data_IF_831930635398
#
_entry.id   IF_831930635398
#
_cell.length_a   1.000
_cell.length_b   1.000
_cell.length_c   1.000
_cell.angle_alpha   90.00
_cell.angle_beta   90.00
_cell.angle_gamma   90.00
#
_symmetry.space_group_name_H-M   'P 1'
#
loop_
_entity.id
_entity.type
_entity.pdbx_description
1 polymer ?
#
# COMPACT_ATOMS: atom_id res chain seq x y z
N UNK A 1 10.19 36.77 5.63
CA UNK A 1 11.50 36.42 5.26
C UNK A 1 12.31 38.26 5.19
N UNK A 2 13.80 38.10 5.63
CA UNK A 2 14.73 37.76 5.04
C UNK A 2 15.51 36.30 5.85
N UNK A 3 16.28 35.76 6.43
CA UNK A 3 16.95 35.10 5.04
C UNK A 3 17.76 33.82 5.94
N UNK A 4 17.87 32.59 5.76
CA UNK A 4 18.97 32.02 5.68
C UNK A 4 20.26 31.99 6.77
N UNK A 5 20.18 30.34 7.87
CA UNK A 5 20.79 29.81 7.63
C UNK A 5 21.35 28.82 8.39
N UNK A 6 21.65 27.32 7.55
CA UNK A 6 21.47 26.06 7.89
C UNK A 6 22.26 25.62 9.44
N UNK A 7 22.35 24.74 10.32
CA UNK A 7 22.84 24.08 10.97
C UNK A 7 21.93 23.57 11.54
N UNK A 8 22.34 21.82 11.61
CA UNK A 8 21.73 20.56 12.48
C UNK A 8 21.21 21.41 13.81
N UNK A 9 20.28 20.84 14.52
CA UNK A 9 19.94 21.34 16.06
C UNK A 9 19.64 20.27 16.74
N UNK A 10 21.51 19.80 17.47
CA UNK A 10 21.72 18.50 18.05
C UNK A 10 20.69 18.49 19.40
N UNK A 11 19.90 17.46 19.79
CA UNK A 11 19.29 17.62 21.38
C UNK A 11 20.06 17.78 22.81
N UNK A 12 20.96 18.58 22.79
CA UNK A 12 21.65 19.37 23.79
C UNK A 12 21.32 21.03 24.02
N UNK A 13 21.01 21.32 23.30
CA UNK A 13 20.74 22.98 22.90
C UNK A 13 18.93 23.18 23.97
N UNK A 14 18.48 22.21 24.35
CA UNK A 14 16.91 23.07 25.56
C UNK A 14 17.21 22.67 26.82
N UNK A 15 18.47 22.37 27.32
CA UNK A 15 19.21 21.77 28.76
C UNK A 15 19.59 23.90 29.29
N UNK A 16 19.56 24.90 29.19
CA UNK A 16 20.24 25.87 29.82
C UNK A 16 19.52 27.28 29.76
N UNK A 17 18.09 27.19 29.61
CA UNK A 17 17.50 28.43 29.94
C UNK A 17 16.57 28.54 31.40
N UNK A 18 17.32 27.74 31.83
CA UNK A 18 16.70 27.10 33.13
C UNK A 18 16.79 28.29 34.86
N UNK A 19 17.64 28.92 34.18
CA UNK A 19 17.99 30.13 35.66
C UNK A 19 18.13 31.75 35.18
N UNK A 20 17.15 32.15 35.37
CA UNK A 20 17.09 33.78 35.18
C UNK A 20 15.98 34.42 35.15
N UNK A 21 15.71 35.08 36.59
CA UNK A 21 14.87 36.00 37.26
C UNK A 21 13.50 35.49 37.98
N UNK A 22 13.23 36.03 39.19
CA UNK A 22 11.98 35.74 40.24
C UNK A 22 10.81 35.94 39.43
N UNK A 23 9.79 35.73 39.59
CA UNK A 23 8.19 36.05 39.53
C UNK A 23 7.40 36.55 40.86
N UNK A 24 6.90 37.46 40.84
CA UNK A 24 5.98 38.48 41.52
C UNK A 24 5.35 37.88 41.85
N UNK A 25 4.49 37.72 43.35
CA UNK A 25 2.80 37.16 43.60
C UNK A 25 2.08 37.56 43.35
N UNK A 26 1.86 37.92 41.77
CA UNK A 26 0.22 38.49 41.89
C UNK A 26 -0.45 38.19 40.48
N UNK A 27 0.03 36.99 39.70
CA UNK A 27 -0.85 36.47 38.52
C UNK A 27 -0.97 35.13 39.16
N UNK A 28 -1.78 34.78 39.69
CA UNK A 28 -2.64 33.10 39.88
C UNK A 28 -4.31 33.59 39.80
N UNK A 29 -4.50 33.51 38.38
CA UNK A 29 -6.27 33.10 38.44
C UNK A 29 -6.37 33.13 36.84
N UNK A 30 -5.24 32.51 36.47
CA UNK A 30 -5.60 32.16 34.51
C UNK A 30 -4.82 31.07 34.26
N UNK A 31 -4.75 29.84 33.73
CA UNK A 31 -4.29 29.00 33.44
C UNK A 31 -4.34 27.55 34.77
N UNK A 32 -5.04 27.06 34.71
CA UNK A 32 -5.06 25.78 35.36
C UNK A 32 -6.10 24.52 34.61
N UNK A 33 -5.58 23.76 33.94
CA UNK A 33 -6.92 22.86 33.71
C UNK A 33 -7.10 21.87 35.10
N UNK A 34 -8.27 21.83 35.04
CA UNK A 34 -9.10 20.87 35.98
C UNK A 34 -8.24 19.38 35.86
N UNK A 35 -7.78 18.86 37.16
CA UNK A 35 -7.72 17.46 37.65
C UNK A 35 -8.81 16.63 37.24
N UNK A 36 -9.36 16.40 36.31
CA UNK A 36 -10.91 15.24 36.81
C UNK A 36 -9.67 14.15 36.09
N UNK A 37 -9.87 13.30 37.03
CA UNK A 37 -9.97 11.61 36.79
C UNK A 37 -10.49 11.11 35.77
N UNK A 38 -10.06 11.44 34.51
CA UNK A 38 -10.43 10.44 33.24
C UNK A 38 -10.04 8.86 33.61
N UNK A 39 -11.03 8.51 33.78
CA UNK A 39 -10.84 7.20 33.67
C UNK A 39 -10.71 6.71 32.69
N UNK A 40 -9.27 6.26 31.30
CA UNK A 40 -9.23 5.96 30.12
C UNK A 40 -10.20 5.05 30.11
N UNK A 41 -11.13 5.28 29.44
CA UNK A 41 -12.16 4.14 28.89
C UNK A 41 -10.91 3.03 28.01
N UNK A 42 -11.27 1.51 28.25
CA UNK A 42 -10.84 0.46 27.16
C UNK A 42 -11.14 0.67 25.66
N UNK A 43 -10.36 0.56 25.22
CA UNK A 43 -10.41 0.89 23.47
C UNK A 43 -11.73 -0.27 23.18
N UNK A 44 -12.73 -0.14 22.81
CA UNK A 44 -13.65 -1.03 22.87
C UNK A 44 -13.28 -1.18 21.01
N UNK A 45 -13.09 -2.38 20.46
CA UNK A 45 -12.82 -2.70 19.20
C UNK A 45 -13.47 -2.06 17.79
N UNK A 46 -14.42 -0.96 18.31
CA UNK A 46 -14.71 0.24 17.56
C UNK A 46 -14.05 1.10 17.16
N UNK A 47 -12.75 1.42 17.40
CA UNK A 47 -12.24 2.70 17.05
C UNK A 47 -10.66 2.39 16.16
N UNK A 48 -10.73 1.21 15.60
CA UNK A 48 -9.69 0.90 14.51
C UNK A 48 -9.76 1.52 13.09
N UNK A 49 -9.25 1.93 12.31
CA UNK A 49 -9.61 1.85 10.95
C UNK A 49 -9.83 0.95 10.31
N UNK A 50 -10.87 0.69 9.31
CA UNK A 50 -11.38 -0.56 9.04
C UNK A 50 -9.96 -0.77 7.66
N UNK A 51 -9.30 -1.95 7.48
CA UNK A 51 -7.94 -2.06 6.44
C UNK A 51 -8.64 -3.10 5.32
N UNK A 52 -8.40 -2.51 4.38
CA UNK A 52 -9.08 -3.47 3.52
C UNK A 52 -8.00 -3.78 2.31
N UNK A 53 -7.39 -4.82 2.14
CA UNK A 53 -6.16 -5.22 1.02
C UNK A 53 -6.90 -5.87 -0.15
N UNK A 54 -6.81 -5.38 -1.39
CA UNK A 54 -6.39 -5.48 -2.75
C UNK A 54 -5.61 -6.21 -3.31
N UNK A 55 -5.07 -7.51 -3.76
CA UNK A 55 -4.58 -7.87 -4.74
C UNK A 55 -4.54 -7.97 -6.25
N UNK A 56 -4.80 -7.00 -7.26
CA UNK A 56 -4.85 -6.89 -8.37
C UNK A 56 -3.78 -7.83 -9.44
N UNK A 57 -4.29 -8.55 -9.61
CA UNK A 57 -3.77 -9.83 -10.35
C UNK A 57 -4.37 -10.55 -11.52
N UNK A 58 -3.69 -10.97 -12.83
CA UNK A 58 -4.48 -11.78 -13.56
C UNK A 58 -4.23 -13.35 -12.99
N UNK A 59 -4.96 -13.97 -13.45
CA UNK A 59 -5.26 -15.26 -13.70
C UNK A 59 -3.39 -16.12 -14.22
N UNK A 60 -3.35 -16.94 -13.54
CA UNK A 60 -2.42 -17.63 -14.17
C UNK A 60 -1.88 -18.38 -15.35
N UNK A 61 -2.01 -17.69 -16.61
CA UNK A 61 -2.67 -18.36 -17.80
C UNK A 61 -1.12 -18.50 -18.43
N UNK A 62 -0.64 -19.06 -18.96
CA UNK A 62 0.14 -19.96 -20.06
C UNK A 62 -0.07 -18.84 -21.00
N UNK A 63 1.06 -18.48 -21.49
CA UNK A 63 1.47 -16.96 -22.86
C UNK A 63 0.33 -15.47 -22.54
N UNK A 64 -0.24 -15.40 -21.13
CA UNK A 64 -1.03 -14.28 -20.86
C UNK A 64 -0.64 -13.46 -19.65
N UNK A 65 0.18 -13.71 -18.83
CA UNK A 65 1.49 -13.73 -17.77
C UNK A 65 2.49 -13.45 -18.04
N UNK A 66 3.46 -12.27 -17.70
CA UNK A 66 4.91 -12.54 -17.40
C UNK A 66 5.60 -12.97 -18.98
N UNK A 67 4.69 -12.00 -20.12
CA UNK A 67 5.00 -12.83 -21.46
C UNK A 67 6.49 -12.60 -21.38
N UNK A 68 7.54 -11.23 -21.27
CA UNK A 68 8.86 -11.29 -21.14
C UNK A 68 9.50 -12.23 -20.35
N UNK A 69 9.35 -12.22 -19.52
CA UNK A 69 9.90 -14.06 -18.79
C UNK A 69 9.70 -15.47 -19.59
N UNK A 70 8.40 -15.27 -20.11
CA UNK A 70 7.76 -16.53 -20.87
C UNK A 70 8.94 -16.64 -21.99
N UNK A 71 9.41 -15.62 -22.40
CA UNK A 71 10.39 -15.29 -23.88
C UNK A 71 11.61 -16.05 -23.49
N UNK A 72 11.86 -16.11 -22.12
CA UNK A 72 13.05 -16.90 -21.94
C UNK A 72 13.30 -18.26 -21.55
N UNK A 73 12.09 -18.75 -20.47
CA UNK A 73 12.29 -19.61 -19.69
C UNK A 73 11.20 -20.56 -20.06
N UNK A 74 9.82 -20.02 -20.73
CA UNK A 74 9.14 -20.57 -21.21
C UNK A 74 7.51 -20.42 -20.66
N UNK A 75 6.90 -20.15 -21.18
CA UNK A 75 5.43 -19.54 -21.23
C UNK A 75 4.63 -20.57 -20.00
N UNK A 76 5.05 -21.76 -19.92
CA UNK A 76 4.31 -22.92 -18.97
C UNK A 76 5.00 -22.67 -17.66
N UNK A 77 6.44 -22.49 -17.44
CA UNK A 77 7.09 -22.00 -16.11
C UNK A 77 6.96 -20.45 -15.89
N UNK A 78 6.81 -19.52 -17.10
CA UNK A 78 6.17 -18.45 -16.07
C UNK A 78 4.99 -18.20 -15.68
N UNK A 79 4.05 -18.84 -16.52
CA UNK A 79 2.72 -18.86 -15.44
C UNK A 79 2.78 -20.02 -14.28
N UNK A 80 3.10 -20.76 -14.01
CA UNK A 80 3.69 -21.29 -12.52
C UNK A 80 4.41 -20.55 -11.75
N UNK A 81 5.39 -19.63 -12.30
CA UNK A 81 6.18 -18.97 -11.30
C UNK A 81 5.08 -17.41 -10.94
N UNK A 82 4.40 -17.00 -11.89
CA UNK A 82 2.99 -15.85 -11.41
C UNK A 82 2.12 -16.41 -10.67
N UNK A 83 1.60 -17.72 -10.44
CA UNK A 83 0.75 -18.74 -9.51
C UNK A 83 1.57 -18.75 -8.15
N UNK A 84 3.16 -18.92 -8.18
CA UNK A 84 3.14 -18.73 -7.08
C UNK A 84 4.12 -17.88 -6.24
N UNK A 85 3.88 -16.61 -6.92
CA UNK A 85 3.70 -15.43 -6.30
C UNK A 85 2.16 -14.73 -5.62
N UNK A 86 1.15 -15.36 -6.38
CA UNK A 86 0.01 -15.00 -6.23
C UNK A 86 0.27 -15.88 -4.80
N UNK A 87 0.30 -17.34 -4.40
CA UNK A 87 0.31 -18.07 -3.43
C UNK A 87 0.81 -17.45 -2.59
N UNK A 88 2.06 -17.21 -2.80
CA UNK A 88 2.98 -16.85 -1.39
C UNK A 88 2.36 -15.30 -0.98
N UNK A 89 1.46 -14.35 -1.85
CA UNK A 89 1.25 -12.96 -1.39
C UNK A 89 0.06 -13.54 -0.74
N UNK A 90 -0.69 -14.50 -1.05
CA UNK A 90 -2.09 -14.86 -0.25
C UNK A 90 -1.82 -15.56 1.10
N UNK A 91 -0.52 -16.55 1.60
CA UNK A 91 -0.35 -17.03 2.57
C UNK A 91 0.56 -15.62 3.48
N UNK A 92 0.92 -14.75 3.19
CA UNK A 92 1.73 -13.85 4.16
C UNK A 92 1.11 -12.75 4.35
N UNK A 93 -0.25 -12.35 3.60
CA UNK A 93 -0.98 -11.49 4.08
C UNK A 93 -2.25 -12.20 4.40
N UNK A 94 -2.67 -12.79 4.89
CA UNK A 94 -3.81 -13.92 5.21
C UNK A 94 -4.30 -13.36 6.02
N UNK A 95 -3.57 -12.76 7.36
CA UNK A 95 -4.19 -12.69 8.43
C UNK A 95 -3.99 -10.48 8.35
N UNK A 96 -3.96 -10.30 7.69
CA UNK A 96 -3.48 -8.74 7.16
C UNK A 96 -4.74 -8.05 6.53
N UNK A 97 -5.01 -7.05 7.56
CA UNK A 97 -6.51 -6.04 6.98
C UNK A 97 -8.09 -7.22 7.94
N UNK A 98 -8.76 -6.07 7.86
CA UNK A 98 -9.85 -6.98 8.21
C UNK A 98 -10.71 -7.52 6.66
N UNK A 99 -10.41 -6.71 5.44
CA UNK A 99 -10.73 -7.51 4.33
C UNK A 99 -10.36 -7.60 3.35
N UNK A 100 -10.15 -8.74 2.82
CA UNK A 100 -8.91 -9.37 1.74
C UNK A 100 -9.57 -9.54 0.62
N UNK A 101 -9.17 -9.29 -0.82
CA UNK A 101 -9.58 -9.83 -1.89
C UNK A 101 -8.38 -9.86 -3.19
N UNK A 102 -8.75 -10.67 -3.92
CA UNK A 102 -8.57 -10.95 -5.12
C UNK A 102 -9.10 -10.06 -6.49
N UNK A 103 -8.60 -9.38 -6.44
CA UNK A 103 -8.86 -8.46 -7.77
C UNK A 103 -8.21 -8.68 -8.85
N UNK A 104 -9.11 -9.68 -9.70
CA UNK A 104 -9.30 -10.51 -10.45
C UNK A 104 -9.30 -10.49 -12.52
N UNK A 105 -8.62 -10.78 -13.35
CA UNK A 105 -8.54 -11.20 -14.73
C UNK A 105 -8.30 -11.65 -15.65
N UNK A 106 -8.84 -13.07 -16.60
CA UNK A 106 -10.46 -12.88 -16.14
C UNK A 106 -11.07 -13.60 -14.98
N UNK A 107 -12.24 -12.96 -14.68
CA UNK A 107 -12.49 -14.00 -13.60
C UNK A 107 -13.22 -15.28 -14.12
N UNK A 108 -13.97 -15.39 -15.23
CA UNK A 108 -14.52 -17.13 -15.51
C UNK A 108 -13.24 -17.50 -15.81
N UNK A 109 -11.92 -17.32 -15.66
CA UNK A 109 -10.73 -18.18 -15.63
C UNK A 109 -10.30 -18.99 -14.27
N UNK A 110 -10.79 -18.38 -13.24
CA UNK A 110 -10.82 -18.96 -12.14
C UNK A 110 -11.79 -20.29 -12.10
N UNK A 111 -11.07 -21.49 -11.95
CA UNK A 111 -11.44 -22.66 -11.54
C UNK A 111 -11.85 -22.95 -9.99
N UNK A 112 -13.28 -23.89 -10.32
CA UNK A 112 -13.70 -23.97 -8.93
C UNK A 112 -13.32 -24.47 -7.78
N UNK A 113 -11.79 -25.22 -8.21
CA UNK A 113 -10.71 -25.30 -7.48
C UNK A 113 -9.59 -24.86 -7.29
N UNK A 114 -10.08 -23.85 -7.59
CA UNK A 114 -9.06 -22.67 -7.19
C UNK A 114 -8.13 -22.66 -5.55
N UNK A 115 -7.00 -22.63 -5.66
CA UNK A 115 -6.14 -22.92 -4.75
C UNK A 115 -6.49 -23.05 -3.18
N UNK A 116 -6.90 -23.63 -2.01
CA UNK A 116 -7.70 -23.48 -0.64
C UNK A 116 -6.66 -22.54 0.41
N UNK A 117 -6.40 -21.43 -0.13
CA UNK A 117 -5.79 -20.45 -0.10
C UNK A 117 -6.85 -19.18 0.27
N UNK A 118 -7.78 -20.02 -0.73
CA UNK A 118 -9.11 -19.04 -1.39
C UNK A 118 -9.99 -18.48 0.19
N UNK A 119 -9.85 -19.33 1.54
CA UNK A 119 -10.77 -19.38 2.46
C UNK A 119 -11.36 -17.59 3.26
N UNK A 120 -10.14 -17.27 2.85
CA UNK A 120 -9.84 -15.88 3.32
C UNK A 120 -9.72 -14.65 2.45
N UNK A 121 -9.90 -14.92 1.11
CA UNK A 121 -9.90 -14.04 0.37
C UNK A 121 -11.28 -13.85 -0.43
N UNK A 122 -11.77 -12.50 -0.35
CA UNK A 122 -13.08 -12.30 -1.43
C UNK A 122 -12.27 -12.22 -3.17
N UNK A 123 -13.22 -13.06 -4.00
CA UNK A 123 -12.99 -12.81 -5.47
C UNK A 123 -13.65 -11.95 -5.82
N UNK A 124 -13.43 -10.91 -7.30
CA UNK A 124 -14.00 -9.41 -7.48
C UNK A 124 -13.02 -9.57 -8.64
N UNK A 125 -13.74 -9.34 -10.09
CA UNK A 125 -13.56 -8.86 -11.19
C UNK A 125 -13.12 -7.92 -10.84
N UNK A 126 -12.21 -7.86 -11.82
CA UNK A 126 -11.40 -6.05 -11.74
C UNK A 126 -11.85 -5.33 -12.78
N UNK A 127 -13.19 -6.02 -14.00
CA UNK A 127 -14.12 -5.87 -15.08
C UNK A 127 -12.83 -4.99 -16.31
N UNK A 128 -14.21 -4.35 -16.91
CA UNK A 128 -13.67 -3.84 -18.24
C UNK A 128 -12.91 -2.19 -18.17
N UNK A 129 -12.25 -2.26 -19.31
CA UNK A 129 -10.91 -0.79 -18.95
C UNK A 129 -9.93 -1.15 -19.17
N UNK A 130 -8.86 -0.01 -19.02
CA UNK A 130 -7.73 0.03 -18.63
C UNK A 130 -7.13 -0.09 -17.27
N UNK A 131 -5.71 -0.30 -16.77
CA UNK A 131 -5.26 -0.52 -15.37
C UNK A 131 -5.73 0.41 -14.71
N UNK A 132 -6.06 1.90 -15.02
CA UNK A 132 -6.66 2.86 -14.06
C UNK A 132 -8.25 2.81 -13.89
N UNK A 133 -8.63 2.25 -15.54
CA UNK A 133 -10.32 1.98 -14.46
C UNK A 133 -10.71 0.92 -13.68
N UNK A 134 -9.71 -0.16 -13.75
CA UNK A 134 -10.34 -1.25 -12.62
C UNK A 134 -9.73 -0.59 -10.97
N UNK A 135 -8.56 0.12 -10.91
CA UNK A 135 -8.24 0.67 -9.97
C UNK A 135 -9.28 1.44 -8.97
N UNK A 136 -9.34 2.64 -10.06
CA UNK A 136 -10.21 3.47 -9.79
C UNK A 136 -11.99 2.97 -8.98
N UNK A 137 -12.48 1.80 -9.94
CA UNK A 137 -13.68 0.90 -9.94
C UNK A 137 -13.11 0.29 -8.56
N UNK A 138 -11.74 -0.41 -8.00
CA UNK A 138 -11.86 -0.77 -6.70
C UNK A 138 -12.28 0.40 -5.78
N UNK A 139 -11.12 1.60 -5.85
CA UNK A 139 -11.14 2.18 -5.13
C UNK A 139 -12.61 2.92 -4.55
N UNK A 140 -13.19 3.11 -5.63
CA UNK A 140 -14.60 3.70 -5.22
C UNK A 140 -15.44 3.01 -4.53
N UNK A 141 -15.22 1.76 -4.43
CA UNK A 141 -15.98 0.53 -3.69
C UNK A 141 -15.72 0.33 -2.47
N UNK A 142 -14.12 0.75 -2.03
CA UNK A 142 -13.53 0.37 -1.39
C UNK A 142 -13.23 1.38 -0.02
N UNK A 143 -12.50 2.44 -0.61
CA UNK A 143 -12.10 3.71 0.13
C UNK A 143 -13.01 5.07 0.99
N UNK A 144 -14.34 4.53 0.59
CA UNK A 144 -15.28 5.69 0.42
C UNK A 144 -16.27 5.03 1.41
N UNK A 145 -15.97 3.32 1.99
CA UNK A 145 -17.27 2.81 2.69
C UNK A 145 -17.77 3.30 4.07
N UNK A 146 -16.63 4.24 4.58
CA UNK A 146 -16.90 4.81 5.95
C UNK A 146 -16.67 6.43 6.01
N UNK A 147 -17.77 7.08 6.54
CA UNK A 147 -17.58 8.20 6.63
C UNK A 147 -17.47 9.19 7.76
N UNK A 148 -17.24 8.18 8.89
CA UNK A 148 -16.85 9.14 10.65
C UNK A 148 -15.05 8.13 10.52
N UNK A 149 -14.44 9.06 11.14
CA UNK A 149 -13.09 8.31 11.94
C UNK A 149 -13.55 7.15 12.63
N UNK A 150 -12.71 6.26 12.76
CA UNK A 150 -11.25 6.12 12.04
C UNK A 150 -12.07 5.34 10.61
N UNK A 151 -11.61 6.53 9.70
CA UNK A 151 -11.11 6.19 8.21
C UNK A 151 -10.97 4.55 7.66
N UNK A 152 -12.01 4.49 6.95
CA UNK A 152 -10.82 3.15 5.53
C UNK A 152 -9.77 3.45 5.13
N UNK A 153 -8.64 2.47 5.56
CA UNK A 153 -7.49 2.47 5.05
C UNK A 153 -7.60 1.16 3.72
N UNK A 154 -8.06 1.51 2.30
CA UNK A 154 -8.00 0.50 1.32
C UNK A 154 -6.56 1.02 0.40
N UNK A 155 -6.18 -0.35 0.46
CA UNK A 155 -4.47 -0.74 -0.10
C UNK A 155 -4.32 -1.61 -1.34
N UNK A 156 -4.26 -0.66 -2.26
CA UNK A 156 -4.23 -2.17 -3.28
C UNK A 156 -2.79 -2.81 -3.78
N UNK A 157 -2.47 -3.56 -4.50
CA UNK A 157 -1.05 -4.08 -4.42
C UNK A 157 -1.31 -5.15 -5.56
N UNK A 158 0.15 -4.79 -6.37
CA UNK A 158 0.20 -5.79 -7.49
C UNK A 158 0.53 -7.22 -7.43
N UNK A 159 0.91 -8.20 -8.18
CA UNK A 159 1.40 -9.67 -7.58
C UNK A 159 2.89 -9.70 -8.03
N UNK A 160 3.58 -8.83 -8.82
CA UNK A 160 4.96 -8.88 -9.06
C UNK A 160 6.45 -8.04 -8.23
N UNK A 161 5.66 -7.64 -7.19
CA UNK A 161 6.97 -7.83 -5.72
C UNK A 161 6.41 -8.70 -4.78
N UNK A 162 7.20 -10.15 -5.33
CA UNK A 162 5.97 -11.07 -4.27
C UNK A 162 7.12 -11.11 -2.51
N UNK A 163 8.62 -9.61 -2.80
CA UNK A 163 9.12 -10.00 -1.05
C UNK A 163 8.33 -8.33 -0.37
N UNK A 164 7.34 -8.20 -0.67
CA UNK A 164 6.21 -7.20 0.16
C UNK A 164 6.18 -7.97 1.25
N UNK A 165 6.74 -7.23 2.28
CA UNK A 165 6.53 -7.87 3.81
C UNK A 165 5.25 -7.22 4.33
N UNK A 166 4.78 -7.94 5.49
CA UNK A 166 3.77 -6.93 6.33
C UNK A 166 4.30 -6.21 7.43
N UNK A 167 5.51 -6.12 7.41
CA UNK A 167 6.17 -4.56 7.97
C UNK A 167 6.02 -3.36 7.14
N UNK A 168 5.76 -3.46 5.98
CA UNK A 168 5.70 -2.26 4.82
C UNK A 168 4.27 -1.88 4.75
N UNK A 169 3.87 -2.92 4.88
CA UNK A 169 2.17 -3.38 4.91
C UNK A 169 1.92 -2.48 6.38
N UNK A 170 2.18 -2.67 7.23
CA UNK A 170 1.76 -1.94 8.48
C UNK A 170 2.26 -0.33 8.40
N UNK A 171 3.99 -0.43 7.70
CA UNK A 171 4.30 1.34 7.53
C UNK A 171 3.24 1.65 6.53
N UNK A 172 2.66 1.12 5.94
CA UNK A 172 1.80 2.21 4.98
C UNK A 172 0.28 2.37 5.90
N UNK A 173 -0.11 1.43 6.43
CA UNK A 173 -0.97 1.55 7.37
C UNK A 173 -0.39 2.50 8.78
N UNK A 174 0.50 2.88 8.95
CA UNK A 174 1.01 4.04 9.71
C UNK A 174 0.90 5.41 9.28
N UNK A 175 1.44 5.07 8.29
CA UNK A 175 0.85 6.44 6.98
C UNK A 175 -0.01 7.12 6.86
N UNK A 176 -1.22 6.70 6.74
CA UNK A 176 -2.32 7.00 7.15
C UNK A 176 -2.42 8.16 8.04
N UNK A 177 -1.96 8.23 8.98
CA UNK A 177 -2.11 8.62 9.84
C UNK A 177 -2.04 10.84 9.76
N UNK A 178 -1.11 10.90 8.91
CA UNK A 178 -0.29 11.65 8.33
C UNK A 178 -0.90 12.28 6.84
N UNK A 179 -1.28 10.89 6.26
CA UNK A 179 -1.12 11.12 4.78
C UNK A 179 -2.40 10.60 4.29
N UNK A 180 -2.71 11.01 2.96
CA UNK A 180 -4.11 10.47 2.64
C UNK A 180 -3.91 9.88 1.34
N UNK A 181 -2.78 9.71 0.33
CA UNK A 181 -2.19 9.02 -0.16
C UNK A 181 -0.94 8.12 0.01
N UNK A 182 -0.72 6.69 -0.23
CA UNK A 182 0.35 6.22 0.57
C UNK A 182 0.78 5.27 -1.42
N UNK A 183 1.89 5.49 -1.44
CA UNK A 183 2.76 5.01 -2.72
C UNK A 183 3.90 4.21 -2.46
N UNK A 184 4.17 3.23 -2.94
CA UNK A 184 5.04 2.11 -3.51
C UNK A 184 5.52 2.16 -4.64
N UNK A 185 6.69 2.82 -5.01
CA UNK A 185 7.15 2.80 -6.15
C UNK A 185 7.88 1.45 -6.78
N UNK A 186 8.24 1.61 -7.93
CA UNK A 186 8.16 0.57 -8.89
C UNK A 186 9.84 0.93 -9.68
N UNK A 187 10.60 0.14 -9.67
CA UNK A 187 11.93 0.62 -11.01
C UNK A 187 11.88 0.82 -12.14
N UNK A 188 10.44 0.07 -12.52
CA UNK A 188 9.85 0.58 -13.91
C UNK A 188 9.23 1.99 -14.38
N UNK A 189 9.07 2.35 -12.82
CA UNK A 189 8.29 4.16 -13.05
C UNK A 189 6.91 4.03 -12.62
N UNK A 190 6.18 2.91 -12.24
CA UNK A 190 5.05 2.76 -11.84
C UNK A 190 5.36 2.40 -10.24
N UNK A 191 4.11 1.89 -9.46
CA UNK A 191 3.97 1.72 -8.22
C UNK A 191 3.38 0.16 -8.03
N UNK A 192 4.05 -0.80 -7.01
CA UNK A 192 3.80 -2.37 -6.86
C UNK A 192 2.54 -1.90 -5.48
N UNK A 193 2.41 -0.56 -4.87
CA UNK A 193 1.07 -0.37 -4.20
C UNK A 193 0.98 1.29 -4.06
N UNK A 194 -0.38 1.47 -4.07
CA UNK A 194 -1.08 2.07 -4.10
C UNK A 194 -2.05 2.34 -2.96
N UNK A 195 -2.11 3.06 -2.36
CA UNK A 195 -3.11 3.05 -0.81
C UNK A 195 -4.04 4.50 -0.89
N UNK A 196 -5.40 4.60 -0.32
CA UNK A 196 -6.08 5.67 -0.21
C UNK A 196 -6.42 5.66 1.04
N UNK A 197 -6.53 6.43 2.02
CA UNK A 197 -7.31 6.68 3.00
C UNK A 197 -8.46 8.40 3.27
N UNK A 198 -9.27 8.75 2.89
CA UNK A 198 -9.75 9.72 2.50
C UNK A 198 -11.13 10.01 3.63
N UNK A 199 -11.40 10.84 3.90
CA UNK A 199 -12.89 11.23 4.64
C UNK A 199 -14.11 11.10 3.18
N UNK A 200 -15.08 10.16 3.84
CA UNK A 200 -15.84 9.71 2.59
C UNK A 200 -16.98 11.01 2.39
N UNK A 201 -17.56 11.30 1.03
CA UNK A 201 -18.28 12.40 1.12
C UNK A 201 -19.45 11.96 1.60
N UNK A 202 -19.56 12.72 2.89
CA UNK A 202 -20.89 13.08 3.70
C UNK A 202 -21.11 14.93 4.18
N UNK A 203 -21.36 15.65 3.02
CA UNK A 203 -22.06 16.97 3.86
C UNK A 203 -23.75 16.18 3.84
N UNK A 204 -23.73 16.76 5.31
CA UNK A 204 -25.17 16.22 5.78
C UNK A 204 -25.50 17.22 6.46
N UNK A 205 -27.16 17.65 6.85
CA UNK A 205 -27.97 18.62 7.52
C UNK A 205 -26.92 19.11 9.09
N UNK A 206 -26.61 17.94 9.30
CA UNK A 206 -25.36 18.58 10.40
C UNK A 206 -24.22 18.60 10.42
N UNK A 207 -23.54 18.70 9.27
CA UNK A 207 -22.16 18.50 8.61
C UNK A 207 -22.36 19.21 7.55
N UNK A 208 -21.95 20.70 7.48
CA UNK A 208 -22.09 21.68 5.75
C UNK A 208 -20.78 21.37 5.59
N UNK A 209 -20.68 20.79 4.05
CA UNK A 209 -19.77 21.07 3.23
C UNK A 209 -18.42 22.21 4.21
N UNK A 210 -17.49 21.44 4.72
CA UNK A 210 -16.47 22.00 5.04
C UNK A 210 -15.03 21.96 3.78
N UNK A 211 -14.66 23.24 3.82
CA UNK A 211 -13.26 23.45 2.41
C UNK A 211 -12.59 22.97 2.46
N UNK A 212 -12.55 22.18 3.47
CA UNK A 212 -10.97 21.17 3.66
C UNK A 212 -11.15 19.40 3.35
N UNK A 213 -12.73 19.09 2.79
CA UNK A 213 -13.09 18.03 2.23
C UNK A 213 -13.15 18.03 0.58
N UNK A 214 -12.21 17.11 -0.22
CA UNK A 214 -12.43 17.11 -1.66
C UNK A 214 -13.50 15.73 -2.11
N UNK A 215 -14.37 16.18 -2.59
CA UNK A 215 -15.36 14.93 -3.19
C UNK A 215 -14.55 13.71 -3.72
N UNK A 216 -15.30 12.82 -3.38
CA UNK A 216 -14.50 10.91 -4.05
C UNK A 216 -14.19 11.32 -4.89
N UNK A 217 -15.42 12.14 -5.94
CA UNK A 217 -15.29 11.78 -7.58
C UNK A 217 -14.42 12.57 -7.99
N UNK A 218 -13.71 13.64 -7.56
CA UNK A 218 -12.56 14.53 -7.68
C UNK A 218 -11.15 13.82 -7.79
N UNK A 219 -11.13 12.89 -6.55
CA UNK A 219 -10.04 12.27 -6.26
C UNK A 219 -9.82 11.33 -6.97
N UNK A 220 -10.61 10.27 -6.85
CA UNK A 220 -11.02 9.51 -8.40
C UNK A 220 -10.75 9.97 -9.89
N UNK A 221 -11.33 10.62 -10.39
CA UNK A 221 -10.58 11.00 -11.29
C UNK A 221 -9.59 11.74 -11.81
N UNK A 222 -8.83 12.73 -10.69
CA UNK A 222 -7.52 12.83 -10.67
C UNK A 222 -6.43 11.99 -10.24
N UNK A 223 -6.70 11.24 -9.67
CA UNK A 223 -5.99 10.23 -9.39
C UNK A 223 -5.47 9.01 -10.65
N UNK A 224 -6.82 8.86 -11.79
CA UNK A 224 -6.64 7.54 -12.44
C UNK A 224 -6.93 8.01 -13.82
N UNK A 225 -7.61 8.94 -14.14
CA UNK A 225 -8.34 9.92 -15.61
C UNK A 225 -7.13 9.91 -16.70
N UNK A 226 -6.34 10.79 -16.32
CA UNK A 226 -5.11 10.97 -17.46
C UNK A 226 -3.60 10.72 -16.87
N UNK A 227 -3.67 9.25 -16.51
CA UNK A 227 -2.16 8.87 -16.31
C UNK A 227 -1.93 8.00 -17.63
N UNK A 228 -0.59 7.99 -17.98
CA UNK A 228 -0.37 7.36 -19.14
C UNK A 228 0.55 5.60 -18.73
N UNK A 229 -0.76 5.27 -18.53
CA UNK A 229 -0.69 3.49 -18.08
C UNK A 229 0.25 2.84 -19.02
N UNK A 230 1.16 2.02 -17.86
CA UNK A 230 1.95 1.25 -19.19
C UNK A 230 3.29 2.03 -19.58
N UNK A 231 3.75 3.06 -18.78
CA UNK A 231 4.99 3.82 -19.05
C UNK A 231 5.40 3.98 -17.64
N UNK A 232 6.75 4.50 -17.86
CA UNK A 232 7.35 4.74 -16.97
C UNK A 232 7.18 6.08 -16.04
N UNK A 233 6.17 7.24 -16.53
CA UNK A 233 5.76 8.16 -16.46
C UNK A 233 4.87 8.10 -14.79
N UNK A 234 4.31 6.77 -14.66
CA UNK A 234 3.07 6.34 -13.80
C UNK A 234 3.31 6.97 -12.49
N UNK A 235 4.32 6.82 -11.75
CA UNK A 235 4.96 7.11 -10.39
C UNK A 235 4.16 8.88 -10.34
N UNK A 236 5.08 9.70 -11.46
CA UNK A 236 5.65 11.34 -11.71
C UNK A 236 4.07 11.43 -11.75
N UNK A 237 3.34 11.15 -12.62
CA UNK A 237 1.94 11.75 -12.97
C UNK A 237 1.38 11.42 -11.74
N UNK A 238 0.75 10.65 -10.97
CA UNK A 238 0.42 10.23 -10.20
C UNK A 238 0.37 11.10 -8.99
N UNK A 239 1.71 11.24 -8.71
CA UNK A 239 1.87 12.36 -7.56
C UNK A 239 1.53 13.35 -7.83
N UNK A 240 2.13 14.25 -8.96
CA UNK A 240 1.77 14.96 -9.94
C UNK A 240 0.51 15.43 -9.16
N UNK A 241 -0.25 14.47 -10.38
CA UNK A 241 -2.19 14.84 -10.06
C UNK A 241 -2.67 14.71 -8.36
N UNK A 242 -2.08 13.90 -7.38
CA UNK A 242 -2.22 13.87 -5.85
C UNK A 242 -2.11 15.18 -5.37
N UNK A 243 -0.40 16.36 -5.62
CA UNK A 243 -0.41 16.98 -5.40
C UNK A 243 -1.50 18.51 -5.61
N UNK A 244 -1.72 18.04 -7.39
CA UNK A 244 -2.86 19.28 -7.31
C UNK A 244 -3.97 19.34 -7.06
N UNK A 245 -4.85 18.54 -6.49
CA UNK A 245 -5.66 18.82 -4.99
C UNK A 245 -5.10 18.74 -4.03
N UNK A 246 -3.97 18.81 -3.58
CA UNK A 246 -3.63 18.63 -2.35
C UNK A 246 -3.63 18.01 -1.46
N UNK A 247 -3.72 16.48 -1.69
CA UNK A 247 -3.81 15.35 -1.01
C UNK A 247 -2.04 15.15 -0.28
N UNK A 248 -1.23 14.39 0.96
CA UNK A 248 -0.58 14.50 1.46
C UNK A 248 -0.23 13.01 1.28
N UNK A 249 1.26 12.96 0.43
CA UNK A 249 1.48 11.68 -0.04
C UNK A 249 2.60 10.96 1.29
N UNK A 250 2.08 9.73 1.27
CA UNK A 250 3.54 8.86 1.70
C UNK A 250 4.21 8.03 0.86
N UNK A 251 5.20 7.60 1.09
CA UNK A 251 6.10 6.68 0.35
C UNK A 251 6.79 5.66 0.77
N UNK A 252 7.04 4.67 0.53
CA UNK A 252 7.52 3.34 0.87
C UNK A 252 8.91 3.01 0.23
N UNK A 253 9.69 2.44 0.26
CA UNK A 253 11.02 2.03 -0.08
C UNK A 253 10.44 1.70 -1.85
N UNK A 254 11.69 2.54 -2.92
CA UNK A 254 11.37 1.85 -4.46
C UNK A 254 12.07 -0.11 -3.82
N UNK A 255 10.62 -1.04 -4.74
CA UNK A 255 10.71 -2.17 -5.26
C UNK A 255 11.51 -2.18 -6.91
N UNK A 256 11.77 -3.61 -7.33
CA UNK A 256 11.90 -3.92 -8.53
C UNK A 256 10.59 -5.18 -8.31
N UNK A 257 10.07 -4.92 -9.29
CA UNK A 257 8.78 -5.63 -10.14
C UNK A 257 9.87 -6.97 -11.06
N UNK A 258 9.06 -8.34 -11.08
CA UNK A 258 10.16 -9.33 -11.65
C UNK A 258 9.02 -9.59 -12.71
N UNK A 259 10.39 -8.95 -14.20
CA UNK A 259 9.30 -8.96 -15.13
C UNK A 259 10.12 -9.63 -16.31
N UNK A 260 11.66 -10.23 -15.80
CA UNK A 260 12.25 -10.25 -16.93
C UNK A 260 13.21 -11.80 -15.90
N UNK A 261 13.86 -12.65 -16.96
CA UNK A 261 14.86 -13.45 -16.18
C UNK A 261 15.54 -12.89 -15.43
N UNK A 262 16.37 -11.76 -15.88
CA UNK A 262 17.28 -10.86 -15.27
C UNK A 262 16.80 -10.22 -13.60
N UNK A 263 15.47 -10.18 -13.28
CA UNK A 263 14.75 -9.88 -12.59
C UNK A 263 14.52 -10.82 -11.13
N UNK A 264 13.91 -12.16 -12.03
CA UNK A 264 13.93 -13.37 -11.34
C UNK A 264 15.29 -13.88 -10.94
N UNK A 265 16.26 -13.30 -11.44
CA UNK A 265 17.55 -13.88 -10.65
C UNK A 265 18.00 -12.60 -9.69
N UNK A 266 17.91 -11.53 -9.82
CA UNK A 266 18.26 -10.93 -8.86
C UNK A 266 17.14 -11.36 -7.57
N UNK A 267 15.78 -11.17 -7.46
CA UNK A 267 14.71 -11.61 -6.61
C UNK A 267 15.53 -13.18 -6.08
N UNK A 268 15.93 -14.08 -6.42
CA UNK A 268 16.60 -15.43 -5.72
C UNK A 268 17.46 -14.88 -5.34
N UNK A 269 18.54 -13.90 -6.28
CA UNK A 269 20.05 -13.39 -5.37
C UNK A 269 19.76 -12.61 -3.57
N UNK A 270 18.72 -11.89 -3.96
CA UNK A 270 18.25 -11.23 -2.68
C UNK A 270 18.05 -12.23 -1.81
N UNK A 271 16.77 -13.02 -1.81
CA UNK A 271 16.13 -14.12 -0.94
C UNK A 271 17.54 -14.65 -0.22
N UNK A 272 18.21 -15.38 -0.99
CA UNK A 272 20.27 -16.26 -0.52
C UNK A 272 20.84 -15.19 -0.42
N UNK A 273 20.91 -13.65 -0.32
CA UNK A 273 22.00 -12.70 -0.03
C UNK A 273 21.52 -11.82 0.40
N UNK A 274 20.63 -11.62 1.76
CA UNK A 274 20.11 -10.55 2.21
C UNK A 274 21.11 -9.82 2.74
N UNK A 275 20.98 -8.43 2.80
CA UNK A 275 21.64 -7.34 2.80
C UNK A 275 21.64 -7.02 4.16
N UNK A 276 22.57 -6.96 5.43
CA UNK A 276 22.90 -6.77 6.65
C UNK A 276 22.37 -7.82 7.31
N UNK A 277 23.01 -8.85 7.28
CA UNK A 277 22.55 -10.42 8.03
C UNK A 277 21.15 -10.00 8.67
N UNK A 278 20.27 -10.11 8.07
CA UNK A 278 18.39 -9.76 8.35
C UNK A 278 17.93 -11.23 8.10
N UNK A 279 17.14 -11.70 9.27
CA UNK A 279 16.61 -13.08 8.72
C UNK A 279 15.75 -12.70 7.68
N UNK A 280 15.85 -13.15 6.96
CA UNK A 280 14.87 -13.94 5.38
C UNK A 280 13.79 -14.86 6.07
N UNK A 281 12.68 -13.97 5.63
CA UNK A 281 11.29 -14.88 6.19
C UNK A 281 11.29 -16.63 5.62
N UNK A 282 10.68 -17.59 6.24
CA UNK A 282 10.81 -18.81 6.06
C UNK A 282 9.90 -18.66 4.70
N UNK A 283 8.60 -18.18 4.33
CA UNK A 283 8.22 -17.71 3.39
C UNK A 283 9.10 -17.33 1.91
N UNK A 284 10.04 -16.78 2.17
CA UNK A 284 10.91 -16.29 1.41
C UNK A 284 11.77 -17.21 0.76
N UNK A 285 12.37 -18.35 1.89
CA UNK A 285 12.82 -19.07 1.58
C UNK A 285 12.47 -20.32 1.15
N UNK A 286 11.00 -20.59 1.22
CA UNK A 286 10.35 -21.96 0.41
C UNK A 286 9.85 -20.97 -0.93
N UNK A 287 9.58 -19.97 -0.97
CA UNK A 287 8.95 -19.19 -2.13
C UNK A 287 10.49 -19.36 -3.22
N UNK A 288 11.64 -19.14 -3.07
CA UNK A 288 12.96 -19.26 -3.33
C UNK A 288 13.30 -20.64 -4.13
N UNK A 289 12.76 -21.77 -3.06
CA UNK A 289 12.75 -23.70 -3.94
C UNK A 289 11.96 -23.86 -4.68
N UNK A 290 10.81 -23.12 -4.61
CA UNK A 290 9.85 -23.35 -5.18
C UNK A 290 9.89 -23.05 -7.09
N UNK A 291 10.39 -21.20 -6.70
CA UNK A 291 10.94 -20.88 -8.22
C UNK A 291 12.22 -21.95 -8.68
N UNK A 292 12.88 -22.32 -7.99
CA UNK A 292 14.10 -22.76 -8.76
C UNK A 292 13.93 -24.70 -9.04
N UNK A 293 12.87 -24.91 -8.38
CA UNK A 293 12.48 -26.36 -8.79
C UNK A 293 11.52 -26.19 -10.01
N UNK A 294 10.82 -25.06 -10.24
CA UNK A 294 9.89 -24.63 -11.43
C UNK A 294 10.97 -24.41 -13.02
N UNK A 295 12.14 -24.00 -12.44
CA UNK A 295 13.09 -23.66 -13.00
C UNK A 295 13.54 -25.02 -13.60
N UNK A 296 13.89 -25.81 -12.90
CA UNK A 296 14.24 -27.19 -12.96
C UNK A 296 13.99 -28.34 -13.72
N UNK A 297 12.39 -28.09 -14.36
CA UNK A 297 11.84 -28.92 -15.18
C UNK A 297 12.14 -28.78 -16.54
N UNK A 298 11.77 -29.91 -17.36
CA UNK A 298 12.20 -29.95 -18.33
C UNK A 298 11.09 -29.45 -19.16
N UNK A 299 11.68 -28.52 -20.29
CA UNK A 299 10.83 -28.07 -21.52
C UNK A 299 10.06 -29.24 -22.19
N UNK A 300 8.53 -29.18 -21.83
CA UNK A 300 7.59 -29.99 -22.33
C UNK A 300 7.53 -29.45 -23.90
#
# INVERSE_FOLDING_TARGET
MPNAKGGIVNESDIAEWSHAWPFPDSVESFFMPNSSKTTLRPLTTSDSPIRKLGVMAKVATEGKVKTRLGNTIGFDKSAQIHQRFLDHLFKVFQHWGDERQWVVSPIESISQTAPQASSHWQIIDQGGGNLGDRMRRWFANHAFSHPALPRTHAILIGADCPLLSPAEMDQTDRLFRDCDLVLGPATDGGYYLIGLSVPADSPNENNPPNRDTLPSRTILNTLWNDIPWSTDEVFDRTVAAAEAIGLRIGRLPVRSDVDTEEDLTALLHQIEHPVDNTDVSSDHIELARDIRRILSQPMI
#
